data_IF_595800492048
#
_entry.id   IF_595800492048
#
_cell.length_a   1.000
_cell.length_b   1.000
_cell.length_c   1.000
_cell.angle_alpha   90.00
_cell.angle_beta   90.00
_cell.angle_gamma   90.00
#
_symmetry.space_group_name_H-M   'P 1'
#
loop_
_entity.id
_entity.type
_entity.pdbx_description
1 polymer ?
#
# COMPACT_ATOMS: atom_id res chain seq x y z
N UNK A 1 -0.65 8.33 -10.81
CA UNK A 1 -0.01 7.61 -9.43
C UNK A 1 -0.33 9.79 -9.10
N UNK A 2 -0.27 9.80 -7.28
CA UNK A 2 -0.11 11.11 -6.74
C UNK A 2 1.52 11.47 -6.88
N UNK A 3 2.11 12.49 -7.39
CA UNK A 3 3.75 12.46 -7.63
C UNK A 3 4.63 13.10 -5.94
N UNK A 4 3.44 12.98 -5.06
CA UNK A 4 3.35 13.73 -3.71
C UNK A 4 4.21 12.96 -2.85
N UNK A 5 5.16 13.40 -2.84
CA UNK A 5 5.95 12.28 -1.15
C UNK A 5 5.01 12.64 0.19
N UNK A 6 4.10 11.77 1.15
CA UNK A 6 3.75 11.91 2.27
C UNK A 6 3.86 12.59 2.91
N UNK A 7 5.42 12.75 3.40
CA UNK A 7 5.76 13.99 4.65
C UNK A 7 6.44 14.94 3.71
N UNK A 8 6.11 16.57 4.84
CA UNK A 8 6.93 17.47 4.45
C UNK A 8 8.66 17.33 4.65
N UNK A 9 9.24 18.30 3.93
CA UNK A 9 10.77 18.17 4.76
C UNK A 9 11.00 18.04 5.88
N UNK A 10 10.23 19.20 6.39
CA UNK A 10 10.47 19.26 8.32
C UNK A 10 10.01 18.10 9.22
N UNK A 11 9.06 17.37 8.39
CA UNK A 11 8.76 16.16 8.84
C UNK A 11 9.37 14.64 9.23
N UNK A 12 9.87 14.78 7.75
CA UNK A 12 11.24 13.71 7.71
C UNK A 12 12.48 13.92 8.55
N UNK A 13 12.95 15.26 8.72
CA UNK A 13 13.89 15.69 9.67
C UNK A 13 13.68 15.29 10.79
N UNK A 14 12.24 15.44 11.44
CA UNK A 14 11.96 15.28 12.63
C UNK A 14 11.58 13.30 12.96
N UNK A 15 11.35 13.02 11.75
CA UNK A 15 11.37 10.94 12.05
C UNK A 15 12.57 10.83 11.80
N UNK A 16 13.58 11.02 11.05
CA UNK A 16 14.74 10.47 11.40
C UNK A 16 15.62 10.51 12.43
N UNK A 17 15.12 11.11 13.27
CA UNK A 17 15.54 11.66 14.88
C UNK A 17 15.50 10.09 15.52
N UNK A 18 14.23 10.14 15.47
CA UNK A 18 13.93 8.81 16.03
C UNK A 18 14.21 7.54 15.28
N UNK A 19 14.07 7.34 14.22
CA UNK A 19 13.96 6.31 13.10
C UNK A 19 16.09 6.37 12.45
N UNK A 20 17.00 5.79 12.46
CA UNK A 20 17.86 6.20 12.17
C UNK A 20 17.86 5.09 10.87
N UNK A 21 18.75 6.26 9.78
CA UNK A 21 18.82 5.39 8.70
C UNK A 21 19.75 4.06 8.28
N UNK A 22 19.39 3.06 7.20
CA UNK A 22 18.17 3.34 6.44
C UNK A 22 16.70 2.72 6.48
N UNK A 23 15.61 3.01 6.28
CA UNK A 23 14.53 2.76 6.75
C UNK A 23 13.45 2.94 5.68
N UNK A 24 12.48 2.13 5.35
CA UNK A 24 11.54 2.06 4.06
C UNK A 24 10.07 3.26 5.13
N UNK A 25 9.94 4.16 4.15
CA UNK A 25 8.70 4.64 4.38
C UNK A 25 7.29 4.03 3.85
N UNK A 26 6.41 3.56 3.99
CA UNK A 26 4.88 3.08 3.67
C UNK A 26 3.93 4.22 3.32
N UNK A 27 3.05 4.55 2.66
CA UNK A 27 2.09 5.59 2.58
C UNK A 27 0.58 4.50 2.79
N UNK A 28 0.07 4.31 3.96
CA UNK A 28 -1.55 3.72 3.90
C UNK A 28 -1.89 4.42 3.62
N UNK A 29 -1.70 5.43 3.48
CA UNK A 29 -3.62 6.55 2.88
C UNK A 29 -3.65 5.87 1.01
N UNK A 30 -2.01 6.35 0.45
CA UNK A 30 -1.87 5.82 -0.75
C UNK A 30 -1.94 4.16 -1.15
N UNK A 31 -1.71 3.41 -0.66
CA UNK A 31 -2.11 2.10 -0.42
C UNK A 31 -3.69 1.59 -0.57
N UNK A 32 -4.06 2.34 0.61
CA UNK A 32 -5.82 2.40 0.31
C UNK A 32 -6.73 2.48 -0.92
N UNK A 33 -6.57 4.29 -1.46
CA UNK A 33 -6.87 4.97 -2.57
C UNK A 33 -6.44 4.04 -4.10
N UNK A 34 -5.31 3.29 -3.44
CA UNK A 34 -5.02 2.65 -4.92
C UNK A 34 -5.81 1.48 -5.03
N UNK A 35 -5.75 1.14 -4.04
CA UNK A 35 -6.84 -0.60 -3.84
C UNK A 35 -8.23 -0.02 -4.52
N UNK A 36 -8.76 0.60 -3.71
CA UNK A 36 -9.83 1.44 -4.07
C UNK A 36 -10.44 1.70 -5.38
N UNK A 37 -9.31 2.52 -6.00
CA UNK A 37 -9.60 3.11 -7.15
C UNK A 37 -9.75 1.59 -8.18
N UNK A 38 -8.89 0.75 -8.19
CA UNK A 38 -8.84 -0.03 -9.00
C UNK A 38 -9.89 -1.15 -8.46
N UNK A 39 -10.43 -1.37 -7.51
CA UNK A 39 -11.82 -1.96 -7.40
C UNK A 39 -12.70 -1.62 -8.06
N UNK A 40 -12.47 -0.25 -8.28
CA UNK A 40 -13.86 0.81 -8.71
C UNK A 40 -13.95 0.97 -9.92
N UNK A 41 -12.75 0.43 -10.05
CA UNK A 41 -12.40 0.46 -12.11
C UNK A 41 -13.06 -0.98 -12.73
N UNK A 42 -13.04 -2.10 -11.80
CA UNK A 42 -13.48 -3.20 -12.07
C UNK A 42 -15.05 -3.61 -11.78
N UNK A 43 -15.88 -2.83 -11.18
CA UNK A 43 -16.90 -3.23 -10.38
C UNK A 43 -18.02 -3.38 -11.33
N UNK A 44 -17.39 -3.38 -12.44
CA UNK A 44 -18.16 -3.81 -13.75
C UNK A 44 -18.45 -5.57 -13.60
N UNK A 45 -17.93 -6.06 -13.16
CA UNK A 45 -17.48 -7.56 -13.03
C UNK A 45 -17.98 -7.41 -11.79
N UNK A 46 -19.50 -8.48 -11.65
CA UNK A 46 -19.33 -8.80 -10.25
C UNK A 46 -18.83 -9.56 -9.44
N UNK A 47 -17.98 -10.42 -10.27
CA UNK A 47 -17.68 -11.35 -9.42
C UNK A 47 -16.24 -11.49 -9.38
N UNK A 48 -15.26 -9.72 -9.93
CA UNK A 48 -14.39 -9.67 -10.03
C UNK A 48 -13.43 -9.48 -8.16
N UNK A 49 -12.33 -10.30 -8.13
CA UNK A 49 -11.70 -10.32 -6.68
C UNK A 49 -10.35 -9.73 -7.34
N UNK A 50 -9.80 -8.49 -6.82
CA UNK A 50 -8.26 -8.40 -6.56
C UNK A 50 -7.16 -9.16 -5.93
N UNK A 51 -6.32 -10.11 -6.61
CA UNK A 51 -5.77 -10.69 -5.50
C UNK A 51 -4.07 -10.53 -5.83
N UNK A 52 -3.41 -9.41 -4.81
CA UNK A 52 -2.46 -8.40 -4.41
C UNK A 52 -1.16 -9.73 -4.83
N UNK A 53 -0.18 -9.31 -6.04
CA UNK A 53 1.00 -9.91 -5.65
C UNK A 53 2.08 -10.22 -4.54
N UNK A 54 2.07 -10.86 -4.41
CA UNK A 54 2.66 -10.86 -2.61
C UNK A 54 4.75 -10.40 -2.99
N UNK A 55 5.21 -10.94 -4.08
CA UNK A 55 6.35 -10.73 -4.11
C UNK A 55 6.53 -9.74 -4.73
N UNK A 56 5.59 -8.94 -4.71
CA UNK A 56 6.04 -7.25 -5.02
C UNK A 56 6.35 -6.89 -3.53
N UNK A 57 5.60 -6.80 -2.77
CA UNK A 57 6.11 -6.62 -1.29
C UNK A 57 5.45 -7.50 -0.35
N UNK A 58 6.02 -8.80 0.00
CA UNK A 58 5.57 -9.50 1.32
C UNK A 58 5.77 -8.83 2.97
N UNK A 59 5.49 -7.27 2.84
CA UNK A 59 5.41 -6.84 4.04
C UNK A 59 4.05 -7.08 5.21
N UNK A 60 4.04 -8.11 6.35
CA UNK A 60 2.42 -8.40 7.09
C UNK A 60 2.33 -6.71 6.87
N UNK A 61 2.30 -6.23 7.41
CA UNK A 61 1.31 -4.89 7.35
C UNK A 61 0.81 -4.25 6.14
N UNK A 62 1.02 -4.42 5.00
CA UNK A 62 0.59 -4.15 4.06
C UNK A 62 -0.04 -5.23 3.53
N UNK A 63 0.07 -6.24 3.72
CA UNK A 63 -0.90 -7.48 3.59
C UNK A 63 -2.48 -7.16 4.11
N UNK A 64 -2.02 -6.67 5.69
CA UNK A 64 -3.01 -6.52 6.89
C UNK A 64 -3.98 -5.33 5.98
N UNK A 65 -3.41 -4.49 5.48
CA UNK A 65 -3.95 -3.33 5.26
C UNK A 65 -5.22 -4.40 3.91
N UNK A 66 -4.14 -4.35 2.79
CA UNK A 66 -4.49 -5.29 1.82
C UNK A 66 -5.92 -6.02 1.84
N UNK A 67 -6.06 -7.02 2.82
CA UNK A 67 -6.79 -7.43 3.46
C UNK A 67 -8.01 -6.75 4.19
N UNK A 68 -7.80 -5.70 4.48
CA UNK A 68 -9.17 -4.87 5.16
C UNK A 68 -9.89 -3.79 3.77
N UNK A 69 -9.32 -4.09 2.76
CA UNK A 69 -9.80 -3.44 1.64
C UNK A 69 -10.15 -4.66 0.44
N UNK A 70 -10.54 -5.82 1.41
CA UNK A 70 -11.13 -7.11 0.81
C UNK A 70 -10.39 -7.68 -0.35
N UNK A 71 -8.80 -7.45 -0.59
CA UNK A 71 -8.24 -7.62 -1.54
C UNK A 71 -7.26 -9.53 -1.34
N UNK A 72 -7.04 -10.12 -1.95
CA UNK A 72 -6.60 -11.73 -2.00
C UNK A 72 -5.51 -11.44 -2.12
N UNK A 73 -4.79 -12.63 -2.25
CA UNK A 73 -3.53 -12.43 -2.14
C UNK A 73 -2.75 -13.81 -3.32
N UNK A 74 -1.85 -13.39 -4.35
CA UNK A 74 -1.27 -14.28 -5.15
C UNK A 74 0.26 -14.57 -4.63
N UNK A 75 -0.03 -15.53 -4.89
CA UNK A 75 1.19 -16.72 -3.62
C UNK A 75 2.29 -17.15 -4.96
N UNK A 76 3.37 -16.93 -4.87
CA UNK A 76 4.17 -17.96 -5.83
C UNK A 76 6.16 -18.62 -5.10
N UNK A 77 5.22 -19.39 -4.18
CA UNK A 77 6.35 -20.19 -3.13
C UNK A 77 5.55 -21.18 -2.57
#
# INVERSE_FOLDING_TARGET
MSSNFPLTNAELLSLIKNHPTPFYLYDEKAIRENMQKFTKAFSIFPSFKENYAVKACPNPYLLKILQSESCGADCSS
#
